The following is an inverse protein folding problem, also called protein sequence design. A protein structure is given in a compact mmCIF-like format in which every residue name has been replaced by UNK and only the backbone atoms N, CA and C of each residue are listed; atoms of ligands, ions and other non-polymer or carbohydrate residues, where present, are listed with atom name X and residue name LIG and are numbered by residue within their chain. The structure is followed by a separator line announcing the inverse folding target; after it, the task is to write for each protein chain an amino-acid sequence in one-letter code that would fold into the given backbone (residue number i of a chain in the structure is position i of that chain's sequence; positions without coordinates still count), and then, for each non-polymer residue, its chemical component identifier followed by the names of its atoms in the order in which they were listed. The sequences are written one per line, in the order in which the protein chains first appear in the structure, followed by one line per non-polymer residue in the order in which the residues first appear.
data_IF_256317549720
#
_entry.id   IF_256317549720
#
_cell.length_a   1.000
_cell.length_b   1.000
_cell.length_c   1.000
_cell.angle_alpha   90.00
_cell.angle_beta   90.00
_cell.angle_gamma   90.00
#
_symmetry.space_group_name_H-M   'P 1'
#
loop_
_entity.id
_entity.type
_entity.pdbx_description
1 polymer ?
#
# COMPACT_ATOMS: atom_id res chain seq x y z
N UNK A 1 -7.19 -3.05 21.06
CA UNK A 1 -7.24 -2.98 19.20
C UNK A 1 -7.82 -2.19 18.31
N UNK A 2 -7.31 -1.86 17.33
CA UNK A 2 -7.91 -0.67 16.34
C UNK A 2 -9.32 -1.36 15.89
N UNK A 3 -10.15 0.08 15.89
CA UNK A 3 -11.30 -0.70 15.79
C UNK A 3 -12.25 0.59 14.95
N UNK A 4 -12.55 0.38 13.42
CA UNK A 4 -13.56 1.50 13.05
C UNK A 4 -12.31 2.62 13.27
N UNK A 5 -11.06 2.53 12.10
CA UNK A 5 -10.24 3.35 12.33
C UNK A 5 -10.68 4.50 11.00
N UNK A 6 -11.23 2.84 9.76
CA UNK A 6 -11.02 3.54 8.24
C UNK A 6 -12.63 3.90 8.02
N UNK A 7 -12.78 4.26 7.07
CA UNK A 7 -14.30 3.85 6.36
C UNK A 7 -13.81 2.73 5.19
N UNK A 8 -13.07 2.53 5.10
CA UNK A 8 -12.57 1.38 4.09
C UNK A 8 -12.54 -0.35 5.18
N UNK A 9 -12.30 0.51 6.06
CA UNK A 9 -12.59 -1.02 7.03
C UNK A 9 -14.02 -1.39 7.55
N UNK A 10 -15.00 -0.31 7.46
CA UNK A 10 -16.37 -0.68 8.08
C UNK A 10 -16.91 -1.10 6.67
N UNK A 11 -17.11 -0.66 5.56
CA UNK A 11 -17.34 -1.30 4.37
C UNK A 11 -16.54 -2.56 4.03
N UNK A 12 -15.12 -2.82 4.22
CA UNK A 12 -14.99 -3.81 4.31
C UNK A 12 -15.67 -5.10 5.17
N UNK A 13 -15.46 -4.63 6.15
CA UNK A 13 -16.62 -5.51 7.28
C UNK A 13 -17.67 -6.38 7.07
N UNK A 14 -18.41 -4.91 6.32
CA UNK A 14 -19.52 -5.19 6.06
C UNK A 14 -19.75 -5.98 4.83
N UNK A 15 -18.80 -5.91 3.29
CA UNK A 15 -19.17 -6.56 2.55
C UNK A 15 -18.55 -8.41 3.00
N UNK A 16 -17.79 -8.30 3.74
CA UNK A 16 -17.17 -9.63 4.23
C UNK A 16 -18.28 -11.08 5.13
N UNK A 17 -18.58 -10.13 6.40
CA UNK A 17 -19.37 -10.38 7.59
C UNK A 17 -21.34 -9.90 7.64
N UNK A 18 -21.36 -8.81 6.30
CA UNK A 18 -22.64 -8.69 6.53
C UNK A 18 -22.72 -7.62 7.38
N UNK A 19 -21.98 -7.16 8.57
CA UNK A 19 -22.36 -6.44 9.79
C UNK A 19 -20.94 -5.18 9.69
N UNK A 20 -21.07 -3.98 10.57
CA UNK A 20 -20.05 -3.34 10.78
C UNK A 20 -18.92 -4.08 11.74
N UNK A 21 -17.93 -2.96 12.24
CA UNK A 21 -16.86 -3.73 12.88
C UNK A 21 -17.16 -4.10 14.16
N UNK A 22 -17.66 -3.16 15.17
CA UNK A 22 -18.09 -2.98 16.54
C UNK A 22 -19.35 -4.07 16.88
N UNK A 23 -20.22 -4.74 15.63
CA UNK A 23 -21.19 -5.90 16.47
C UNK A 23 -20.45 -7.06 15.90
N UNK A 24 -19.45 -7.32 14.90
CA UNK A 24 -18.59 -8.01 14.28
C UNK A 24 -18.09 -8.81 15.65
N UNK A 25 -16.98 -7.70 15.99
CA UNK A 25 -15.51 -8.09 16.88
C UNK A 25 -16.99 -8.32 18.42
N UNK A 26 -17.45 -7.82 18.85
CA UNK A 26 -18.72 -8.24 20.10
C UNK A 26 -18.98 -9.70 19.80
N UNK A 27 -19.51 -10.09 17.99
CA UNK A 27 -20.14 -11.40 17.80
C UNK A 27 -18.83 -12.81 17.95
N UNK A 28 -17.88 -11.91 18.03
CA UNK A 28 -16.55 -13.18 18.56
C UNK A 28 -16.02 -12.86 20.01
N UNK A 29 -16.88 -12.66 20.64
CA UNK A 29 -16.97 -12.87 22.29
C UNK A 29 -15.32 -11.94 22.57
N UNK A 30 -14.83 -11.13 21.87
CA UNK A 30 -13.54 -9.94 22.18
C UNK A 30 -13.98 -9.27 23.45
N UNK A 31 -15.34 -8.33 23.74
CA UNK A 31 -15.76 -8.13 24.81
C UNK A 31 -16.02 -8.50 25.49
N UNK A 32 -15.85 -9.54 26.05
CA UNK A 32 -15.67 -10.37 27.04
C UNK A 32 -14.45 -9.93 27.97
N UNK A 33 -13.16 -9.69 27.15
CA UNK A 33 -11.82 -9.63 27.87
C UNK A 33 -11.87 -7.54 27.93
N UNK A 34 -11.22 -7.09 28.92
CA UNK A 34 -10.85 -5.93 29.04
C UNK A 34 -9.59 -5.11 27.49
N UNK A 35 -10.82 -4.42 27.11
CA UNK A 35 -10.48 -4.29 25.55
C UNK A 35 -10.70 -2.40 25.88
N UNK A 36 -9.11 -2.05 25.29
CA UNK A 36 -9.32 -0.62 25.02
C UNK A 36 -9.27 -0.59 23.36
N UNK A 37 -10.38 0.09 22.98
CA UNK A 37 -10.66 0.51 21.66
C UNK A 37 -10.43 1.92 20.76
N UNK A 38 -8.88 1.61 20.40
CA UNK A 38 -8.49 2.44 19.52
C UNK A 38 -8.68 3.68 18.50
N UNK A 39 -8.75 4.20 18.27
CA UNK A 39 -9.53 5.27 16.82
C UNK A 39 -11.30 5.60 17.14
N UNK A 40 -11.87 4.58 17.19
CA UNK A 40 -13.39 4.87 16.86
C UNK A 40 -13.92 5.70 15.86
N UNK A 41 -13.31 5.86 14.86
CA UNK A 41 -13.64 7.43 14.25
C UNK A 41 -14.88 7.23 13.38
N UNK A 42 -14.80 6.22 12.98
CA UNK A 42 -16.14 5.60 12.32
C UNK A 42 -17.47 4.29 12.63
N UNK A 43 -17.77 4.77 13.91
CA UNK A 43 -18.89 4.40 14.66
C UNK A 43 -20.48 5.29 14.69
N UNK A 44 -21.13 4.32 14.59
CA UNK A 44 -22.70 4.92 15.13
C UNK A 44 -23.26 4.76 16.03
N UNK A 45 -23.85 5.34 16.42
CA UNK A 45 -24.90 5.81 17.78
C UNK A 45 -24.67 4.23 18.11
N UNK A 46 -25.64 3.14 17.58
CA UNK A 46 -25.91 1.80 18.23
C UNK A 46 -24.18 1.19 18.49
N UNK A 47 -23.21 1.78 17.81
CA UNK A 47 -21.86 0.74 18.12
C UNK A 47 -21.25 1.04 19.74
N UNK A 48 -21.69 3.08 19.57
CA UNK A 48 -21.15 3.74 20.39
C UNK A 48 -22.13 3.34 21.94
N UNK A 49 -23.33 2.68 22.08
CA UNK A 49 -24.03 2.25 22.79
C UNK A 49 -23.27 0.54 23.24
N UNK A 50 -23.00 0.09 21.97
CA UNK A 50 -22.57 -1.30 22.34
C UNK A 50 -21.50 -1.19 22.85
N UNK A 51 -20.13 -0.36 22.82
CA UNK A 51 -19.04 -0.35 23.74
C UNK A 51 -19.45 -0.17 25.08
N UNK A 52 -20.13 1.22 25.10
CA UNK A 52 -20.50 1.39 26.74
C UNK A 52 -21.38 0.48 27.63
N UNK A 53 -22.22 -0.61 26.48
CA UNK A 53 -23.04 -1.82 27.39
C UNK A 53 -21.64 -2.32 27.74
N UNK A 54 -20.69 -2.34 27.24
CA UNK A 54 -19.25 -3.63 27.38
C UNK A 54 -18.39 -2.83 28.37
N UNK A 55 -19.15 -1.88 28.67
CA UNK A 55 -17.63 -1.27 29.05
C UNK A 55 -16.50 -0.85 28.76
N UNK A 56 -16.35 -0.55 27.34
CA UNK A 56 -15.09 -0.49 26.55
C UNK A 56 -14.93 0.77 26.92
N UNK A 57 -13.47 1.07 27.04
CA UNK A 57 -12.86 2.06 26.68
C UNK A 57 -12.24 2.27 26.00
N UNK A 58 -11.84 3.91 25.66
CA UNK A 58 -11.41 4.27 23.94
C UNK A 58 -10.34 5.13 23.96
N UNK A 59 -9.55 4.64 23.45
CA UNK A 59 -8.46 5.76 22.98
C UNK A 59 -8.54 6.26 21.73
N UNK A 60 -8.94 8.02 22.04
CA UNK A 60 -8.64 8.97 20.57
C UNK A 60 -7.65 9.59 20.24
N UNK A 61 -6.87 9.41 18.92
CA UNK A 61 -5.81 9.63 18.66
C UNK A 61 -5.88 10.85 17.37
N UNK A 62 -6.01 12.03 18.15
CA UNK A 62 -6.71 12.82 16.58
C UNK A 62 -5.38 13.24 16.11
N UNK A 63 -4.23 13.48 16.12
CA UNK A 63 -3.21 13.88 15.23
C UNK A 63 -2.90 12.73 14.10
N UNK A 64 -3.04 10.99 14.71
CA UNK A 64 -2.72 10.45 14.32
C UNK A 64 -4.14 10.58 13.20
N UNK A 65 -4.96 10.28 13.30
CA UNK A 65 -6.65 9.98 12.76
C UNK A 65 -6.58 11.05 11.21
N UNK A 66 -5.87 12.46 11.52
CA UNK A 66 -6.10 13.50 10.92
C UNK A 66 -4.72 13.31 9.84
N UNK A 67 -3.34 12.57 10.12
CA UNK A 67 -2.08 12.62 9.64
C UNK A 67 -2.44 11.50 8.23
N UNK A 68 -3.32 10.74 8.66
CA UNK A 68 -3.57 9.56 7.74
C UNK A 68 -4.88 9.55 7.52
N UNK A 69 -5.58 10.74 7.22
CA UNK A 69 -6.54 10.73 7.16
C UNK A 69 -7.80 10.11 7.16
N UNK A 70 -7.77 9.28 8.46
CA UNK A 70 -9.21 8.63 8.96
C UNK A 70 -10.09 9.13 8.81
N UNK A 71 -10.00 10.25 9.13
CA UNK A 71 -11.43 10.83 9.69
C UNK A 71 -11.65 11.53 11.11
N UNK A 72 -12.66 12.08 11.67
CA UNK A 72 -13.36 12.20 13.07
C UNK A 72 -13.85 12.13 13.75
N UNK A 73 -13.03 11.25 15.04
CA UNK A 73 -13.99 10.11 15.86
C UNK A 73 -14.82 11.23 16.85
N UNK A 74 -16.05 10.33 16.95
CA UNK A 74 -17.34 11.33 17.58
C UNK A 74 -17.21 11.37 19.22
N UNK A 75 -15.95 12.36 19.97
CA UNK A 75 -15.57 11.60 20.70
C UNK A 75 -16.98 12.63 21.85
N UNK A 76 -17.83 13.33 21.67
CA UNK A 76 -18.66 14.12 22.16
C UNK A 76 -19.56 13.32 22.40
N UNK A 77 -19.97 12.44 21.35
CA UNK A 77 -21.41 11.41 21.46
C UNK A 77 -20.82 10.53 22.36
N UNK A 78 -19.75 9.46 22.76
CA UNK A 78 -18.97 9.16 22.91
C UNK A 78 -19.25 9.57 24.94
N UNK A 79 -18.73 10.97 25.21
CA UNK A 79 -18.50 11.37 26.22
C UNK A 79 -20.26 11.37 26.88
N UNK A 80 -21.04 11.55 25.77
CA UNK A 80 -22.33 11.94 26.13
C UNK A 80 -23.14 10.51 26.57
N UNK A 81 -22.62 9.40 25.79
CA UNK A 81 -23.12 8.30 26.18
C UNK A 81 -22.89 7.72 27.40
N UNK A 82 -21.60 8.02 28.33
CA UNK A 82 -21.01 7.77 29.57
C UNK A 82 -19.78 7.02 28.62
N UNK A 83 -19.37 6.55 28.27
CA UNK A 83 -17.31 6.10 27.39
C UNK A 83 -16.87 6.82 28.44
N UNK A 84 -15.58 6.49 28.79
CA UNK A 84 -14.93 6.17 29.22
C UNK A 84 -13.54 6.48 27.80
N UNK A 85 -13.45 7.98 27.26
CA UNK A 85 -12.56 7.96 26.45
C UNK A 85 -11.22 8.48 26.65
N UNK A 86 -10.31 8.11 26.90
CA UNK A 86 -8.65 8.67 26.98
C UNK A 86 -8.06 8.79 25.60
N UNK A 87 -7.03 9.43 25.96
CA UNK A 87 -6.13 10.10 24.68
C UNK A 87 -4.92 9.64 24.57
N UNK A 88 -4.39 8.78 23.18
CA UNK A 88 -3.50 8.59 22.65
C UNK A 88 -2.37 9.52 22.16
N UNK A 89 -1.57 9.22 21.45
CA UNK A 89 -0.71 9.95 20.22
C UNK A 89 -0.64 8.83 18.89
N UNK A 90 -0.96 7.77 19.08
CA UNK A 90 -0.54 6.59 18.53
C UNK A 90 0.76 6.51 18.28
N UNK A 91 1.23 5.54 17.31
CA UNK A 91 2.93 5.81 16.59
C UNK A 91 3.54 6.92 16.51
N UNK A 92 5.15 7.13 16.79
CA UNK A 92 5.65 8.03 15.95
C UNK A 92 6.07 8.08 14.15
N UNK A 93 5.46 6.95 13.79
CA UNK A 93 5.40 7.03 12.30
C UNK A 93 4.01 7.57 12.15
N UNK A 94 2.63 7.44 12.36
CA UNK A 94 1.70 8.52 12.24
C UNK A 94 1.39 9.58 13.57
N UNK A 95 2.28 9.80 14.37
CA UNK A 95 2.13 11.28 14.48
C UNK A 95 3.28 12.41 14.15
N UNK A 96 4.27 12.56 14.53
CA UNK A 96 5.12 12.05 14.33
C UNK A 96 6.32 12.23 15.86
N UNK A 97 5.58 12.83 17.01
CA UNK A 97 6.15 12.80 18.53
C UNK A 97 5.49 12.01 19.13
N UNK A 98 5.84 11.87 20.51
CA UNK A 98 4.53 11.35 21.67
C UNK A 98 4.21 12.35 22.74
N UNK A 99 3.83 13.79 22.29
CA UNK A 99 3.67 15.12 22.99
C UNK A 99 2.24 14.89 23.47
N UNK A 100 1.89 14.36 24.83
CA UNK A 100 0.46 14.34 25.07
C UNK A 100 -0.52 15.47 25.40
N UNK A 101 0.62 16.48 26.05
CA UNK A 101 -0.51 18.15 25.36
C UNK A 101 -0.90 18.43 24.40
N UNK A 102 -0.09 18.42 23.22
CA UNK A 102 -0.19 18.36 22.06
C UNK A 102 -2.25 17.67 21.91
N UNK A 103 -2.05 16.11 21.81
CA UNK A 103 -2.93 15.99 21.75
C UNK A 103 -3.82 15.88 22.98
N UNK A 104 -3.77 16.75 23.69
CA UNK A 104 -4.84 16.82 24.37
C UNK A 104 -5.51 18.20 24.11
N UNK A 105 -4.48 19.36 23.62
CA UNK A 105 -5.46 20.48 23.21
C UNK A 105 -5.92 20.43 21.97
N UNK A 106 -5.01 19.32 20.84
CA UNK A 106 -5.88 19.39 19.42
C UNK A 106 -7.16 18.90 19.38
N UNK A 107 -7.47 17.33 20.71
CA UNK A 107 -9.03 16.89 20.80
C UNK A 107 -9.98 18.22 21.34
N UNK A 108 -9.66 18.96 22.53
CA UNK A 108 -10.15 20.07 22.62
C UNK A 108 -10.63 20.99 21.42
N UNK A 109 -9.72 21.19 20.72
CA UNK A 109 -10.13 22.17 19.14
C UNK A 109 -11.01 21.72 18.30
N UNK A 110 -10.90 20.41 17.97
CA UNK A 110 -10.96 19.43 17.44
C UNK A 110 -12.40 19.07 17.44
N UNK A 111 -13.23 18.87 18.51
CA UNK A 111 -14.21 18.78 18.79
C UNK A 111 -15.10 20.40 18.51
N UNK A 112 -14.79 21.20 18.65
CA UNK A 112 -15.34 22.86 18.63
C UNK A 112 -15.50 22.66 17.42
N UNK A 113 -14.34 22.71 16.75
CA UNK A 113 -14.64 22.64 15.34
C UNK A 113 -15.36 21.91 14.57
N UNK A 114 -15.30 20.81 14.61
CA UNK A 114 -16.46 19.77 14.23
C UNK A 114 -18.16 19.91 14.31
N UNK A 115 -18.21 20.16 15.66
CA UNK A 115 -19.61 20.78 16.28
C UNK A 115 -20.39 21.99 15.98
N UNK A 116 -18.90 23.31 15.49
CA UNK A 116 -19.20 25.06 15.24
C UNK A 116 -19.33 25.12 16.92
N UNK A 117 -19.15 24.71 17.66
CA UNK A 117 -19.48 25.25 18.88
C UNK A 117 -18.21 25.38 19.65
N UNK A 118 -17.96 27.03 20.49
CA UNK A 118 -16.68 26.94 21.18
C UNK A 118 -17.11 26.23 23.04
N UNK A 119 -18.07 25.92 23.33
CA UNK A 119 -18.09 25.15 24.96
C UNK A 119 -17.77 23.81 24.28
N UNK A 120 -18.11 23.34 23.55
CA UNK A 120 -17.71 21.65 23.04
C UNK A 120 -16.50 21.74 23.70
N UNK A 121 -16.37 20.45 24.53
CA UNK A 121 -15.41 19.79 25.29
C UNK A 121 -14.15 20.62 25.86
N UNK A 122 -15.08 21.37 26.83
CA UNK A 122 -13.71 22.41 27.51
C UNK A 122 -12.70 21.49 28.08
N UNK A 123 -11.44 22.77 28.38
CA UNK A 123 -10.36 22.14 28.82
C UNK A 123 -10.31 21.32 30.14
N UNK A 124 -11.28 21.41 30.93
CA UNK A 124 -10.97 19.96 32.25
C UNK A 124 -11.31 19.39 31.75
N UNK A 125 -12.43 18.99 30.73
CA UNK A 125 -12.94 17.77 30.35
C UNK A 125 -12.04 17.05 29.55
N UNK A 126 -11.01 17.69 28.65
CA UNK A 126 -9.79 17.37 27.62
C UNK A 126 -8.68 16.96 28.42
N UNK A 127 -8.85 17.43 29.60
CA UNK A 127 -7.48 17.16 31.00
C UNK A 127 -7.99 16.01 31.73
N UNK A 128 -9.16 15.92 31.78
CA UNK A 128 -9.53 14.54 32.07
C UNK A 128 -9.53 13.02 31.63
N UNK A 129 -9.74 13.63 30.22
CA UNK A 129 -9.31 12.48 29.45
C UNK A 129 -8.02 12.12 29.24
N UNK A 130 -6.90 13.09 28.98
CA UNK A 130 -5.61 12.72 29.19
C UNK A 130 -4.91 11.93 30.72
N UNK A 131 -5.92 12.33 31.90
CA UNK A 131 -5.56 11.64 32.71
C UNK A 131 -6.56 10.61 33.63
N UNK A 132 -7.26 11.17 34.45
CA UNK A 132 -8.28 9.97 34.98
C UNK A 132 -9.00 9.39 34.31
N UNK A 133 -9.78 9.78 33.07
CA UNK A 133 -10.31 9.44 31.60
C UNK A 133 -9.60 8.47 31.22
N UNK A 134 -8.43 8.39 31.02
CA UNK A 134 -7.68 7.62 30.44
C UNK A 134 -7.10 6.24 31.38
N UNK A 135 -6.95 6.58 32.52
CA UNK A 135 -6.68 5.40 33.25
C UNK A 135 -8.05 4.82 33.46
N UNK A 136 -9.11 5.03 33.31
CA UNK A 136 -10.65 4.66 33.25
C UNK A 136 -11.11 3.80 32.51
N UNK A 137 -10.64 4.12 31.25
CA UNK A 137 -10.37 3.38 29.76
C UNK A 137 -9.28 2.53 29.89
N UNK A 138 -8.49 2.26 30.53
CA UNK A 138 -7.40 1.24 30.71
C UNK A 138 -7.83 0.22 31.76
N UNK A 139 -8.87 0.81 32.79
CA UNK A 139 -9.61 0.12 33.77
C UNK A 139 -8.37 -0.06 34.83
N UNK A 140 -7.81 1.14 35.04
CA UNK A 140 -6.57 1.79 36.06
C UNK A 140 -7.18 2.88 37.08
N UNK A 141 -7.97 3.19 37.08
CA UNK A 141 -8.52 4.19 37.04
C UNK A 141 -8.99 4.50 39.30
N UNK A 142 -8.82 2.93 39.44
CA UNK A 142 -8.67 2.59 40.98
C UNK A 142 -7.07 2.67 41.79
N UNK A 143 -6.26 2.69 40.77
CA UNK A 143 -4.99 2.60 41.21
C UNK A 143 -4.02 3.89 40.65
N UNK A 144 -4.26 4.78 39.87
CA UNK A 144 -3.79 5.97 39.13
C UNK A 144 -4.97 6.98 38.36
N UNK A 145 -4.53 8.28 38.09
CA UNK A 145 -5.20 8.97 37.27
C UNK A 145 -5.91 10.25 37.77
N UNK A 146 -6.01 10.06 39.67
CA UNK A 146 -6.10 11.43 40.17
C UNK A 146 -5.33 11.34 41.45
N UNK A 147 -5.45 12.62 42.22
CA UNK A 147 -4.64 13.24 43.20
C UNK A 147 -5.66 12.58 44.50
N UNK A 148 -5.55 10.98 44.65
CA UNK A 148 -6.99 10.95 45.63
C UNK A 148 -6.20 10.10 46.72
N UNK A 149 -6.21 10.13 48.27
CA UNK A 149 -5.74 8.78 48.86
C UNK A 149 -5.95 7.66 48.85
N UNK A 150 -4.39 6.69 48.58
CA UNK A 150 -4.54 5.21 48.49
C UNK A 150 -4.69 4.82 47.28
N UNK A 151 -4.29 5.78 46.25
CA UNK A 151 -3.74 5.70 45.11
C UNK A 151 -2.14 5.85 44.61
N UNK A 152 -1.78 5.27 43.22
CA UNK A 152 -0.37 5.33 43.11
C UNK A 152 -0.21 6.70 43.04
N UNK A 153 0.83 7.35 43.76
CA UNK A 153 1.74 8.62 43.44
C UNK A 153 2.34 8.45 41.96
N UNK A 154 1.48 8.77 40.83
CA UNK A 154 1.75 8.96 39.79
C UNK A 154 1.60 10.33 39.18
N UNK A 155 2.71 11.48 39.53
CA UNK A 155 2.69 12.93 39.38
C UNK A 155 3.54 13.85 38.13
N UNK A 156 3.12 14.51 37.75
CA UNK A 156 3.83 16.04 36.37
C UNK A 156 4.01 16.68 37.08
N UNK A 157 5.09 17.49 37.47
CA UNK A 157 4.84 19.11 38.00
C UNK A 157 5.20 19.78 36.81
N UNK A 158 4.16 21.26 36.77
CA UNK A 158 4.64 22.04 35.37
C UNK A 158 4.65 23.18 35.84
N UNK A 159 5.57 23.83 35.28
CA UNK A 159 6.11 25.20 35.20
C UNK A 159 5.38 25.94 34.29
N UNK A 160 4.02 26.69 34.68
CA UNK A 160 3.37 28.12 34.21
C UNK A 160 4.06 29.36 34.28
N UNK A 161 5.05 29.34 34.86
CA UNK A 161 5.59 30.76 35.07
C UNK A 161 6.40 31.63 33.69
N UNK A 162 6.26 30.60 32.56
CA UNK A 162 6.84 31.00 31.74
C UNK A 162 5.94 32.04 30.60
N UNK A 163 6.90 32.17 29.66
CA UNK A 163 5.85 33.80 29.01
C UNK A 163 5.23 33.49 28.34
N UNK A 164 4.84 32.08 27.22
CA UNK A 164 4.16 31.74 26.36
C UNK A 164 2.73 31.48 27.18
N UNK A 165 2.93 31.14 29.20
CA UNK A 165 1.85 30.96 30.04
C UNK A 165 1.48 32.22 30.45
N UNK A 166 2.27 33.26 30.41
CA UNK A 166 1.99 34.44 31.03
C UNK A 166 1.02 35.61 30.35
N UNK A 167 0.01 36.54 30.89
CA UNK A 167 -0.38 36.68 32.65
C UNK A 167 -1.19 35.41 32.75
N UNK A 168 -1.57 35.46 34.52
CA UNK A 168 -2.16 34.22 34.91
C UNK A 168 -3.37 35.27 35.60
N UNK A 169 -4.54 34.89 35.17
CA UNK A 169 -5.94 35.44 35.65
C UNK A 169 -6.52 34.59 36.40
N UNK A 170 -6.61 34.76 37.94
CA UNK A 170 -7.49 34.30 39.06
C UNK A 170 -9.03 34.61 39.29
N UNK A 171 -9.67 35.31 38.81
CA UNK A 171 -10.46 35.68 38.55
C UNK A 171 -11.61 34.22 38.01
N UNK A 172 -11.40 33.05 37.56
CA UNK A 172 -12.48 31.63 37.52
C UNK A 172 -11.25 30.70 38.01
N UNK A 173 -11.62 29.97 39.50
CA UNK A 173 -11.00 28.92 40.08
C UNK A 173 -10.42 28.04 39.15
N UNK A 174 -11.08 27.63 38.04
CA UNK A 174 -10.63 26.81 37.14
C UNK A 174 -10.12 27.22 36.13
N UNK A 175 -9.64 28.53 35.87
CA UNK A 175 -9.03 29.04 34.49
C UNK A 175 -7.05 28.38 34.50
N UNK A 176 -7.06 27.55 35.78
CA UNK A 176 -5.79 26.71 35.18
C UNK A 176 -6.35 25.48 34.44
N UNK A 177 -6.84 25.33 33.94
CA UNK A 177 -7.11 23.77 33.27
C UNK A 177 -7.00 24.83 31.42
N UNK A 178 -7.93 26.15 31.34
CA UNK A 178 -7.06 26.71 30.34
C UNK A 178 -5.81 26.67 29.97
N UNK A 179 -5.28 27.07 31.11
CA UNK A 179 -3.35 27.47 30.96
C UNK A 179 -2.69 25.87 30.98
N UNK A 180 -3.42 24.65 31.22
CA UNK A 180 -2.41 23.43 31.29
C UNK A 180 -2.64 23.07 29.78
N UNK A 181 -4.29 23.36 29.22
CA UNK A 181 -4.74 22.61 27.74
C UNK A 181 -4.53 23.11 26.91
N UNK A 182 -4.56 24.95 26.87
CA UNK A 182 -4.21 25.74 25.60
C UNK A 182 -2.88 26.65 25.43
N UNK A 183 -2.04 26.43 26.78
CA UNK A 183 -1.01 27.42 26.66
C UNK A 183 0.55 26.13 26.90
N UNK A 184 0.12 25.15 27.67
CA UNK A 184 1.04 24.71 28.51
C UNK A 184 2.05 23.67 27.11
N UNK A 185 3.36 23.55 27.01
CA UNK A 185 4.19 22.58 26.44
C UNK A 185 4.88 21.71 26.84
N UNK A 186 5.29 20.26 26.69
CA UNK A 186 5.98 19.58 26.99
C UNK A 186 7.22 19.99 27.88
N UNK A 187 7.94 21.07 27.26
CA UNK A 187 9.04 21.49 27.83
C UNK A 187 8.73 22.09 29.15
N UNK A 188 7.73 22.38 29.47
CA UNK A 188 7.20 23.03 30.92
C UNK A 188 7.16 22.24 32.41
N UNK A 189 7.12 21.11 31.83
CA UNK A 189 7.05 19.46 32.69
C UNK A 189 8.33 19.31 33.14
N UNK A 190 8.52 20.11 34.69
CA UNK A 190 10.09 19.53 35.40
C UNK A 190 10.19 18.10 35.86
N UNK A 191 9.18 17.62 36.97
CA UNK A 191 9.64 16.42 37.50
C UNK A 191 8.22 15.55 37.17
N UNK A 192 8.79 14.18 37.30
CA UNK A 192 8.08 13.34 36.94
C UNK A 192 8.00 11.97 37.97
N UNK A 193 6.93 11.57 38.38
CA UNK A 193 7.28 10.83 39.35
C UNK A 193 5.91 9.56 39.05
N UNK A 194 6.47 7.79 39.07
CA UNK A 194 5.77 6.97 38.67
C UNK A 194 5.55 5.86 40.10
N UNK A 195 4.29 6.02 40.75
CA UNK A 195 4.38 4.93 41.90
C UNK A 195 5.35 5.64 42.96
N UNK A 196 6.00 6.60 43.10
CA UNK A 196 6.43 7.15 44.46
C UNK A 196 8.22 7.27 44.44
N UNK A 197 8.86 6.53 43.01
CA UNK A 197 9.68 6.71 42.12
C UNK A 197 9.59 7.84 41.26
N UNK A 198 10.76 9.18 41.48
CA UNK A 198 11.25 10.07 40.74
C UNK A 198 11.93 9.32 39.56
N UNK A 199 11.18 9.75 38.08
CA UNK A 199 12.03 9.14 36.83
C UNK A 199 12.45 10.56 36.24
N UNK A 200 12.26 11.94 36.71
CA UNK A 200 12.56 12.94 35.98
C UNK A 200 12.61 13.84 37.15
N UNK A 201 13.54 14.84 37.80
CA UNK A 201 13.53 15.87 38.38
C UNK A 201 14.50 17.11 38.15
N UNK A 202 14.15 18.30 37.96
CA UNK A 202 14.37 19.68 37.53
C UNK A 202 15.04 19.75 35.79
N UNK A 203 13.82 19.06 35.33
CA UNK A 203 14.49 18.39 33.39
C UNK A 203 15.36 17.56 33.32
N UNK A 204 16.01 16.75 34.19
CA UNK A 204 16.99 15.61 34.48
C UNK A 204 16.54 14.71 34.04
N UNK A 205 16.28 13.81 33.47
CA UNK A 205 16.00 12.03 33.45
C UNK A 205 16.97 11.48 34.21
N UNK A 206 16.24 10.28 34.97
CA UNK A 206 17.01 10.05 36.37
C UNK A 206 17.44 8.15 35.51
N UNK A 207 16.75 7.82 34.80
CA UNK A 207 16.79 6.19 34.69
C UNK A 207 16.83 6.22 32.90
N UNK A 208 17.12 6.46 32.75
CA UNK A 208 17.73 6.82 30.97
C UNK A 208 18.63 7.65 30.80
N UNK A 209 19.78 7.39 30.08
CA UNK A 209 20.89 7.97 29.17
C UNK A 209 20.40 8.53 28.00
N UNK A 210 20.24 9.49 27.97
CA UNK A 210 19.91 9.98 26.68
C UNK A 210 20.71 10.63 25.50
N UNK A 211 22.12 10.87 25.72
CA UNK A 211 22.51 10.91 24.77
C UNK A 211 22.62 9.19 23.84
N UNK A 212 23.07 8.47 24.82
CA UNK A 212 23.14 6.98 24.37
C UNK A 212 21.79 6.56 23.60
N UNK A 213 21.09 6.75 24.45
CA UNK A 213 19.78 6.74 23.77
C UNK A 213 19.61 6.79 21.98
N UNK A 214 19.92 8.58 22.07
CA UNK A 214 20.05 8.96 20.89
C UNK A 214 21.44 8.68 19.81
N UNK A 215 22.34 8.38 20.31
CA UNK A 215 23.41 7.43 19.31
C UNK A 215 22.60 5.75 19.15
N UNK A 216 21.94 5.24 19.58
CA UNK A 216 21.45 4.06 19.74
C UNK A 216 20.20 4.11 18.49
N UNK A 217 19.39 5.21 18.66
CA UNK A 217 18.62 5.76 17.77
C UNK A 217 19.19 5.90 16.27
N UNK A 218 20.62 6.14 15.73
CA UNK A 218 20.82 6.91 14.72
C UNK A 218 21.47 5.60 13.73
N UNK A 219 21.91 4.58 14.80
CA UNK A 219 22.41 3.33 14.56
C UNK A 219 20.95 2.72 13.61
N UNK A 220 19.76 2.31 13.87
CA UNK A 220 19.03 2.09 13.67
C UNK A 220 18.28 2.65 12.30
N UNK A 221 18.56 4.30 12.35
CA UNK A 221 18.20 5.06 11.68
C UNK A 221 19.31 4.13 10.36
N UNK A 222 20.44 4.85 10.32
CA UNK A 222 20.85 4.19 8.89
C UNK A 222 21.08 2.83 8.83
N UNK A 223 20.23 1.65 9.36
CA UNK A 223 19.83 0.17 8.91
C UNK A 223 18.59 0.14 8.50
N UNK A 224 18.07 1.50 8.78
CA UNK A 224 16.22 1.41 8.17
C UNK A 224 16.55 2.26 6.59
N UNK A 225 17.43 2.71 6.51
CA UNK A 225 18.10 4.23 5.73
C UNK A 225 18.71 2.73 4.48
N UNK A 226 19.27 2.24 4.79
CA UNK A 226 20.25 0.72 3.89
C UNK A 226 19.57 -0.04 3.44
N UNK A 227 18.53 -0.78 4.02
CA UNK A 227 17.43 -1.38 3.80
C UNK A 227 16.40 -0.79 2.98
N UNK A 228 15.91 0.45 3.11
CA UNK A 228 15.11 1.41 2.01
C UNK A 228 15.50 1.38 0.76
N UNK A 229 16.80 2.15 0.89
CA UNK A 229 17.74 1.78 -0.33
C UNK A 229 17.81 0.86 -0.70
N UNK A 230 18.13 -0.55 -0.55
CA UNK A 230 18.01 -1.11 -1.48
C UNK A 230 17.25 -1.98 -1.79
N UNK A 231 15.89 -1.32 -0.96
CA UNK A 231 14.31 -1.96 -1.53
C UNK A 231 13.56 -1.16 -2.32
N UNK A 232 13.97 0.19 -2.45
CA UNK A 232 13.79 1.15 -3.73
C UNK A 232 14.26 1.24 -4.56
N UNK A 233 15.48 0.92 -4.91
CA UNK A 233 16.81 0.50 -6.26
C UNK A 233 15.99 -0.89 -6.99
N UNK A 234 15.07 -1.97 -5.84
CA UNK A 234 14.81 -3.15 -6.83
C UNK A 234 13.02 -2.66 -6.91
N UNK A 235 12.71 -2.94 -8.27
CA UNK A 235 12.04 -2.25 -9.30
C UNK A 235 10.97 -3.69 -8.66
N UNK A 236 11.54 -5.28 -8.60
CA UNK A 236 10.85 -6.13 -8.34
C UNK A 236 10.66 -5.88 -6.70
N UNK A 237 10.59 -5.45 -6.32
CA UNK A 237 10.27 -5.36 -4.83
C UNK A 237 9.48 -4.29 -4.25
N UNK A 238 9.98 -2.64 -5.25
CA UNK A 238 8.57 -2.06 -5.59
C UNK A 238 7.41 -2.41 -6.20
N UNK A 239 7.49 -3.22 -7.77
CA UNK A 239 6.54 -3.86 -7.92
C UNK A 239 5.51 -4.92 -6.92
N UNK A 240 6.33 -5.59 -5.99
CA UNK A 240 5.51 -6.71 -5.21
C UNK A 240 5.14 -5.95 -4.04
N UNK A 241 5.59 -4.87 -3.70
CA UNK A 241 4.98 -4.36 -2.96
C UNK A 241 3.60 -2.90 -3.23
N UNK A 242 3.37 -2.76 -4.56
CA UNK A 242 1.92 -2.12 -5.11
C UNK A 242 1.01 -3.01 -5.51
N UNK A 243 1.44 -4.19 -5.75
CA UNK A 243 0.54 -5.19 -6.75
C UNK A 243 0.35 -6.65 -5.95
N UNK A 244 0.71 -7.14 -4.94
CA UNK A 244 1.57 -8.14 -4.67
C UNK A 244 1.80 -9.43 -6.00
N UNK A 245 2.66 -8.64 -6.51
CA UNK A 245 3.30 -9.52 -7.60
C UNK A 245 3.49 -10.99 -7.45
N UNK A 246 2.98 -11.78 -8.42
CA UNK A 246 3.22 -13.46 -8.44
C UNK A 246 4.05 -13.65 -9.34
N UNK A 247 5.00 -14.22 -9.42
CA UNK A 247 5.65 -15.48 -10.44
C UNK A 247 4.15 -16.34 -10.89
N UNK A 248 4.49 -15.92 -12.53
CA UNK A 248 3.86 -17.15 -13.12
C UNK A 248 5.04 -18.07 -13.56
N UNK A 249 4.70 -19.22 -13.72
CA UNK A 249 5.46 -20.17 -14.86
C UNK A 249 6.97 -19.90 -15.28
N UNK A 250 7.97 -20.69 -14.90
CA UNK A 250 9.53 -20.22 -15.09
C UNK A 250 9.95 -20.06 -16.38
N UNK A 251 9.30 -20.64 -17.38
CA UNK A 251 9.98 -20.51 -18.89
C UNK A 251 8.69 -20.51 -19.65
N UNK A 252 9.31 -19.13 -20.50
CA UNK A 252 8.47 -18.60 -21.69
C UNK A 252 9.59 -19.25 -22.90
N UNK A 253 8.67 -19.71 -23.80
CA UNK A 253 9.09 -20.22 -25.01
C UNK A 253 8.37 -19.53 -26.28
N UNK A 254 9.40 -18.66 -27.29
CA UNK A 254 9.07 -17.76 -27.92
C UNK A 254 9.85 -17.56 -29.48
N UNK A 255 8.96 -18.18 -30.29
CA UNK A 255 9.47 -17.81 -31.59
C UNK A 255 9.30 -16.65 -32.53
N UNK A 256 9.96 -15.59 -33.11
CA UNK A 256 8.96 -14.53 -33.62
C UNK A 256 9.85 -14.48 -35.36
N UNK A 257 9.35 -14.43 -36.52
CA UNK A 257 9.51 -14.15 -37.91
C UNK A 257 8.75 -12.91 -38.40
N UNK A 258 9.07 -12.20 -38.65
CA UNK A 258 8.64 -10.92 -39.87
C UNK A 258 8.39 -11.19 -41.03
N UNK A 259 6.96 -10.58 -41.02
CA UNK A 259 6.53 -11.07 -42.43
C UNK A 259 5.73 -10.22 -43.46
N UNK A 260 6.16 -10.26 -44.46
CA UNK A 260 5.36 -9.32 -45.98
C UNK A 260 4.23 -9.34 -46.06
N UNK A 261 3.44 -11.03 -45.91
CA UNK A 261 1.77 -10.69 -46.07
C UNK A 261 1.56 -11.26 -44.50
N UNK A 262 0.49 -10.96 -43.79
CA UNK A 262 0.06 -11.33 -42.87
C UNK A 262 -1.27 -12.29 -43.29
N UNK A 263 -1.98 -12.12 -44.36
CA UNK A 263 -2.67 -13.24 -45.02
C UNK A 263 -2.33 -14.72 -44.98
N UNK A 264 -0.97 -15.07 -44.98
CA UNK A 264 -0.38 -16.61 -45.13
C UNK A 264 -0.84 -16.78 -43.91
N UNK A 265 -0.43 -16.61 -42.48
CA UNK A 265 -0.52 -17.30 -41.59
C UNK A 265 -2.21 -17.14 -41.40
N UNK A 266 -2.88 -16.00 -41.21
CA UNK A 266 -4.66 -15.97 -41.19
C UNK A 266 -5.20 -17.36 -42.01
N UNK A 267 -4.70 -17.64 -43.05
CA UNK A 267 -5.42 -18.52 -44.19
C UNK A 267 -4.72 -20.25 -43.50
N UNK A 268 -3.35 -20.07 -43.04
CA UNK A 268 -2.48 -21.22 -42.47
C UNK A 268 -3.19 -21.62 -41.12
N UNK A 269 -4.04 -20.85 -40.04
CA UNK A 269 -4.22 -21.09 -38.90
C UNK A 269 -5.54 -22.13 -38.79
N UNK A 270 -5.82 -22.51 -39.93
CA UNK A 270 -7.41 -23.18 -39.94
C UNK A 270 -6.99 -24.36 -40.75
N UNK A 271 -6.07 -24.67 -40.93
CA UNK A 271 -5.27 -25.78 -41.95
C UNK A 271 -5.37 -26.99 -41.02
N UNK A 272 -5.86 -28.02 -41.58
CA UNK A 272 -6.06 -29.67 -40.36
C UNK A 272 -4.66 -29.79 -39.71
N UNK A 273 -4.55 -29.96 -38.68
CA UNK A 273 -3.52 -30.26 -37.44
C UNK A 273 -3.07 -29.49 -36.41
N UNK A 274 -3.92 -27.96 -36.65
CA UNK A 274 -4.28 -27.39 -35.90
C UNK A 274 -5.70 -26.55 -35.03
N UNK A 275 -5.83 -27.22 -33.85
CA UNK A 275 -7.09 -27.42 -33.33
C UNK A 275 -7.04 -25.81 -32.40
N UNK A 276 -8.18 -24.75 -33.48
CA UNK A 276 -8.44 -23.50 -32.76
C UNK A 276 -9.37 -23.80 -31.45
N UNK A 277 -8.68 -22.94 -29.85
CA UNK A 277 -9.59 -23.19 -29.41
C UNK A 277 -10.66 -21.71 -29.01
N UNK A 278 -9.82 -20.75 -29.29
CA UNK A 278 -10.02 -19.27 -29.02
C UNK A 278 -9.58 -18.37 -29.58
N UNK A 279 -10.00 -16.80 -30.58
CA UNK A 279 -8.73 -16.12 -31.09
C UNK A 279 -9.80 -14.95 -30.51
N UNK A 280 -8.71 -13.86 -30.18
CA UNK A 280 -8.95 -12.21 -29.95
C UNK A 280 -8.25 -11.26 -30.67
N UNK A 281 -8.85 -9.99 -30.53
CA UNK A 281 -7.81 -9.53 -31.67
C UNK A 281 -8.11 -8.36 -30.01
N UNK A 282 -6.28 -7.40 -30.28
CA UNK A 282 -6.20 -6.38 -29.58
C UNK A 282 -5.47 -5.48 -30.28
N UNK A 283 -5.73 -4.75 -28.99
CA UNK A 283 -4.94 -3.04 -29.51
C UNK A 283 -4.45 -3.03 -28.25
N UNK A 284 -2.91 -3.18 -28.03
CA UNK A 284 -1.87 -3.06 -27.21
C UNK A 284 -1.28 -2.24 -26.99
N UNK A 285 -1.16 -0.88 -26.14
CA UNK A 285 -0.31 -0.18 -26.03
C UNK A 285 0.82 -0.32 -24.72
N UNK A 286 1.84 -0.50 -24.91
CA UNK A 286 2.70 -0.77 -24.18
C UNK A 286 4.22 0.07 -24.11
N UNK A 287 4.23 0.83 -22.70
CA UNK A 287 4.81 1.85 -22.07
C UNK A 287 6.30 0.69 -20.99
N UNK A 288 7.44 0.81 -22.01
CA UNK A 288 8.73 0.26 -21.44
C UNK A 288 9.42 1.45 -20.90
N UNK A 289 9.07 1.00 -19.32
CA UNK A 289 10.72 1.68 -18.52
C UNK A 289 12.21 0.76 -18.34
N UNK A 290 12.37 1.68 -18.48
CA UNK A 290 13.97 1.36 -17.95
C UNK A 290 15.12 2.17 -17.18
N UNK A 291 16.10 1.24 -16.68
CA UNK A 291 16.40 1.84 -15.32
C UNK A 291 18.08 1.98 -15.69
N UNK A 292 18.58 3.02 -14.70
CA UNK A 292 20.03 3.40 -14.81
C UNK A 292 20.77 2.02 -14.31
N UNK A 293 20.37 0.75 -13.68
CA UNK A 293 20.95 -0.70 -13.79
C UNK A 293 20.64 -1.28 -14.56
N UNK A 294 21.50 -2.00 -15.98
CA UNK A 294 20.68 -2.92 -16.91
C UNK A 294 20.20 -4.01 -16.54
N UNK A 295 20.91 -4.43 -15.08
CA UNK A 295 20.55 -5.38 -14.27
C UNK A 295 19.31 -5.75 -13.88
N UNK A 296 18.06 -4.80 -13.56
CA UNK A 296 16.95 -4.39 -13.24
C UNK A 296 16.44 -4.67 -14.44
N UNK A 297 16.41 -5.04 -15.45
CA UNK A 297 15.31 -5.45 -16.72
C UNK A 297 14.38 -4.22 -17.03
N UNK A 298 13.31 -4.83 -17.63
CA UNK A 298 12.74 -3.30 -18.17
C UNK A 298 10.96 -3.75 -17.30
N UNK A 299 10.63 -2.44 -16.93
CA UNK A 299 8.92 -2.52 -16.28
C UNK A 299 8.41 -2.26 -17.22
N UNK A 300 6.91 -3.08 -17.72
CA UNK A 300 6.20 -2.92 -18.57
C UNK A 300 4.77 -2.40 -18.64
N UNK A 301 4.55 -1.41 -18.35
CA UNK A 301 2.98 -0.81 -18.55
C UNK A 301 2.53 -1.22 -19.97
N UNK A 302 1.41 -1.86 -19.68
CA UNK A 302 0.30 -2.86 -21.03
C UNK A 302 -1.11 -2.33 -20.62
N UNK A 303 -1.64 -1.53 -21.86
CA UNK A 303 -2.91 -1.60 -21.93
C UNK A 303 -3.23 -2.50 -23.10
N UNK A 304 -4.24 -3.17 -22.51
CA UNK A 304 -4.61 -4.44 -23.56
C UNK A 304 -6.40 -3.47 -24.05
N UNK A 305 -6.24 -3.10 -24.95
CA UNK A 305 -7.95 -3.03 -25.20
C UNK A 305 -8.46 -4.29 -26.35
N UNK A 306 -9.40 -4.86 -25.74
CA UNK A 306 -10.17 -5.77 -26.65
C UNK A 306 -11.07 -5.53 -27.56
N UNK A 307 -10.84 -5.88 -28.99
CA UNK A 307 -11.36 -4.99 -30.07
C UNK A 307 -12.47 -6.68 -30.33
N UNK A 308 -13.90 -5.82 -30.04
CA UNK A 308 -15.09 -6.74 -31.17
C UNK A 308 -15.01 -6.84 -32.48
N UNK A 309 -16.07 -7.85 -32.87
CA UNK A 309 -15.89 -8.37 -34.20
C UNK A 309 -16.39 -6.71 -35.10
N UNK A 310 -17.09 -5.63 -34.60
CA UNK A 310 -17.63 -4.50 -35.21
C UNK A 310 -16.76 -3.61 -34.85
N UNK A 311 -15.38 -4.04 -34.96
CA UNK A 311 -13.84 -3.21 -34.91
C UNK A 311 -14.38 -1.96 -33.38
N UNK A 312 -14.71 -2.09 -32.47
CA UNK A 312 -15.05 -1.17 -30.98
C UNK A 312 -14.30 -1.97 -30.07
N UNK A 313 -14.29 -1.24 -28.79
CA UNK A 313 -13.53 -1.82 -27.73
C UNK A 313 -14.87 -2.34 -27.00
N UNK A 314 -14.09 -3.21 -26.62
CA UNK A 314 -15.06 -4.38 -25.67
C UNK A 314 -14.82 -4.52 -24.08
N UNK A 315 -13.47 -4.16 -24.20
CA UNK A 315 -12.77 -4.38 -22.77
C UNK A 315 -11.44 -3.75 -22.76
N UNK A 316 -10.94 -2.91 -21.75
CA UNK A 316 -9.77 -2.97 -21.50
C UNK A 316 -9.48 -3.54 -20.51
N UNK A 317 -7.79 -3.58 -20.22
CA UNK A 317 -7.34 -4.31 -18.84
C UNK A 317 -5.42 -3.91 -19.14
N UNK A 318 -5.34 -3.25 -17.62
CA UNK A 318 -4.05 -2.85 -17.99
C UNK A 318 -3.26 -3.87 -16.87
N UNK A 319 -2.08 -4.11 -17.06
CA UNK A 319 -1.26 -4.75 -16.83
C UNK A 319 0.42 -4.26 -16.48
N UNK A 320 0.76 -4.38 -15.30
CA UNK A 320 2.61 -4.61 -15.05
C UNK A 320 3.88 -5.93 -15.38
N UNK A 321 4.28 -5.91 -15.90
CA UNK A 321 4.95 -6.84 -16.11
C UNK A 321 6.69 -6.34 -15.96
N UNK A 322 7.37 -6.89 -15.50
CA UNK A 322 8.56 -6.64 -15.09
C UNK A 322 9.45 -8.07 -15.75
N UNK A 323 10.00 -7.54 -16.85
CA UNK A 323 11.02 -8.38 -17.97
C UNK A 323 12.19 -8.86 -17.14
N UNK A 324 12.91 -9.52 -16.25
CA UNK A 324 14.13 -9.72 -15.54
C UNK A 324 15.39 -9.89 -16.98
N UNK A 325 16.41 -9.29 -15.49
CA UNK A 325 17.53 -9.57 -16.66
C UNK A 325 17.99 -10.51 -17.29
N UNK A 326 18.13 -10.77 -18.68
CA UNK A 326 18.95 -11.50 -19.49
C UNK A 326 18.56 -13.11 -19.74
N UNK A 327 18.25 -13.20 -20.46
CA UNK A 327 18.08 -14.37 -21.19
C UNK A 327 19.25 -15.77 -20.62
N UNK A 328 18.66 -16.46 -21.09
CA UNK A 328 19.23 -18.11 -20.28
C UNK A 328 19.86 -18.83 -21.78
N UNK A 329 20.31 -18.08 -22.35
CA UNK A 329 21.06 -18.61 -23.43
C UNK A 329 20.04 -19.03 -24.65
N UNK A 330 20.29 -19.53 -25.87
CA UNK A 330 19.66 -19.89 -27.48
C UNK A 330 19.89 -21.54 -27.09
N UNK A 331 18.94 -22.07 -26.99
CA UNK A 331 18.01 -23.40 -26.85
C UNK A 331 18.36 -23.88 -28.43
N UNK A 332 18.56 -23.01 -29.30
CA UNK A 332 18.95 -23.52 -30.31
C UNK A 332 18.95 -21.86 -31.10
N UNK A 333 19.92 -21.66 -32.26
CA UNK A 333 19.87 -20.31 -33.14
C UNK A 333 18.77 -19.37 -32.85
N UNK A 334 17.53 -19.69 -32.53
CA UNK A 334 16.18 -19.64 -33.47
C UNK A 334 14.89 -19.22 -32.41
N UNK A 335 15.17 -19.76 -31.41
CA UNK A 335 14.38 -19.74 -29.68
C UNK A 335 14.48 -19.20 -28.77
N UNK A 336 14.08 -18.05 -28.19
CA UNK A 336 13.77 -17.09 -26.80
C UNK A 336 13.83 -18.22 -25.84
N UNK A 337 14.44 -18.22 -24.53
CA UNK A 337 13.85 -18.54 -23.46
C UNK A 337 14.47 -17.72 -22.51
N UNK A 338 13.15 -17.65 -21.68
CA UNK A 338 12.88 -16.04 -20.72
C UNK A 338 12.55 -16.75 -18.85
N UNK A 339 13.69 -16.75 -18.21
CA UNK A 339 13.50 -17.73 -16.59
C UNK A 339 12.44 -16.84 -15.59
N UNK A 340 12.04 -15.69 -15.93
CA UNK A 340 11.40 -14.95 -14.88
C UNK A 340 10.41 -14.01 -15.48
N UNK A 341 9.46 -13.78 -15.55
CA UNK A 341 8.43 -12.68 -15.51
C UNK A 341 7.31 -12.32 -14.21
N UNK A 342 7.49 -11.71 -13.55
CA UNK A 342 6.51 -10.82 -12.12
C UNK A 342 5.53 -10.09 -12.85
N UNK A 343 4.27 -10.71 -12.64
CA UNK A 343 3.10 -9.93 -12.94
C UNK A 343 2.54 -8.77 -12.31
N UNK A 344 2.17 -7.84 -12.34
CA UNK A 344 1.06 -7.35 -11.20
C UNK A 344 -0.03 -6.74 -12.11
N UNK A 345 -0.93 -6.39 -10.87
CA UNK A 345 -2.40 -5.65 -11.70
C UNK A 345 -2.04 -3.88 -11.43
N UNK A 346 -2.42 -3.46 -12.57
CA UNK A 346 -2.08 -2.19 -13.21
C UNK A 346 -3.36 -1.26 -12.43
N UNK A 347 -3.39 -0.90 -11.31
CA UNK A 347 -4.73 -0.49 -10.38
C UNK A 347 -4.40 0.90 -10.23
N UNK A 348 -3.42 1.78 -10.69
CA UNK A 348 -3.11 3.18 -10.88
C UNK A 348 -3.07 3.80 -12.14
N UNK A 349 -2.64 5.35 -12.55
CA UNK A 349 -2.52 5.66 -13.42
C UNK A 349 -0.96 5.71 -14.29
N UNK A 350 -1.02 5.78 -14.98
CA UNK A 350 0.09 5.64 -16.04
C UNK A 350 1.30 6.63 -15.41
N UNK A 351 0.61 8.06 -15.08
CA UNK A 351 1.57 9.24 -14.08
C UNK A 351 2.27 8.78 -13.04
N UNK A 352 0.99 7.91 -11.93
CA UNK A 352 1.76 7.05 -10.84
C UNK A 352 2.59 6.43 -11.01
N UNK A 353 2.73 5.49 -12.07
CA UNK A 353 3.69 4.68 -12.12
C UNK A 353 5.45 5.20 -12.43
N UNK A 354 5.16 6.36 -13.30
CA UNK A 354 6.19 7.35 -13.13
C UNK A 354 6.94 7.89 -12.54
N UNK A 355 6.31 8.11 -11.41
CA UNK A 355 6.51 8.81 -10.21
C UNK A 355 7.07 7.76 -9.21
N UNK A 356 6.46 6.84 -9.21
CA UNK A 356 6.99 6.06 -8.37
C UNK A 356 7.75 5.08 -8.52
N UNK A 357 8.46 4.87 -9.96
CA UNK A 357 9.15 3.88 -10.57
C UNK A 357 10.53 4.82 -10.99
N UNK A 358 10.17 5.96 -11.17
CA UNK A 358 11.72 6.76 -11.23
C UNK A 358 12.18 5.99 -12.38
N UNK A 359 11.70 6.10 -13.99
CA UNK A 359 12.89 5.36 -14.83
C UNK A 359 13.62 6.42 -14.99
N UNK A 360 14.52 5.78 -15.82
CA UNK A 360 15.85 6.82 -16.51
C UNK A 360 14.88 7.02 -17.87
N UNK A 361 14.80 5.74 -18.88
CA UNK A 361 14.18 6.41 -20.05
C UNK A 361 12.84 5.32 -20.11
N UNK A 362 11.72 5.88 -21.12
CA UNK A 362 10.18 5.82 -21.70
C UNK A 362 10.48 4.81 -22.79
N UNK A 363 9.97 3.78 -23.61
CA UNK A 363 9.63 3.16 -25.31
C UNK A 363 8.57 3.02 -25.35
N UNK A 364 7.68 3.88 -25.75
CA UNK A 364 6.26 3.65 -26.00
C UNK A 364 6.41 2.21 -27.67
N UNK A 365 5.40 1.34 -27.32
CA UNK A 365 5.32 0.56 -28.83
C UNK A 365 4.11 0.34 -28.51
N UNK A 366 3.09 0.61 -29.71
CA UNK A 366 1.86 0.48 -29.97
C UNK A 366 1.61 -1.06 -31.30
N UNK A 367 0.80 -1.87 -31.13
CA UNK A 367 0.49 -2.88 -32.00
C UNK A 367 -1.03 -3.44 -31.96
N UNK A 368 -1.30 -3.52 -33.23
CA UNK A 368 -2.40 -4.74 -33.22
C UNK A 368 -2.15 -6.48 -32.94
N UNK A 369 -2.53 -6.85 -32.44
CA UNK A 369 -2.63 -8.00 -32.38
C UNK A 369 -3.55 -9.25 -32.48
N UNK A 370 -3.62 -10.18 -33.77
CA UNK A 370 -4.62 -11.28 -33.57
C UNK A 370 -3.99 -12.25 -32.82
N UNK A 371 -4.56 -12.75 -31.81
CA UNK A 371 -4.18 -13.82 -31.04
C UNK A 371 -5.14 -15.30 -30.87
N UNK A 372 -4.31 -16.37 -31.70
CA UNK A 372 -5.32 -17.83 -31.20
C UNK A 372 -4.80 -18.53 -30.37
N UNK A 373 -5.75 -19.24 -29.46
CA UNK A 373 -5.06 -20.05 -28.77
C UNK A 373 -5.30 -21.35 -28.99
N UNK A 374 -4.17 -22.52 -29.51
CA UNK A 374 -4.27 -23.33 -30.32
C UNK A 374 -3.78 -24.92 -29.70
N UNK A 375 -4.43 -25.95 -29.57
CA UNK A 375 -3.82 -26.97 -29.83
C UNK A 375 -2.74 -28.02 -30.43
N UNK A 376 -1.41 -27.92 -30.88
CA UNK A 376 -0.92 -28.64 -32.23
C UNK A 376 -0.18 -29.60 -31.88
N UNK A 377 -0.20 -30.87 -32.02
CA UNK A 377 0.35 -31.96 -31.22
C UNK A 377 0.14 -32.43 -29.75
N UNK A 378 -1.04 -31.79 -29.45
CA UNK A 378 -1.53 -31.98 -28.17
C UNK A 378 -0.64 -31.01 -27.26
N UNK A 379 0.14 -30.21 -27.64
CA UNK A 379 1.04 -28.69 -26.69
C UNK A 379 -0.50 -27.86 -27.13
N UNK A 380 -0.19 -26.80 -26.04
CA UNK A 380 -0.84 -25.42 -25.96
C UNK A 380 -0.13 -24.71 -26.72
N UNK A 381 -0.25 -23.83 -27.08
CA UNK A 381 0.01 -22.55 -28.34
C UNK A 381 -0.58 -21.54 -28.01
N UNK A 382 0.11 -20.03 -28.18
CA UNK A 382 -0.40 -19.13 -28.67
C UNK A 382 0.12 -18.61 -29.98
N UNK A 383 -0.38 -18.71 -30.86
CA UNK A 383 -0.24 -17.68 -32.34
C UNK A 383 -0.32 -16.37 -32.27
N UNK A 384 0.63 -15.07 -32.16
CA UNK A 384 0.36 -13.70 -32.19
C UNK A 384 0.46 -13.48 -33.67
N UNK A 385 -0.30 -12.98 -34.64
CA UNK A 385 -0.05 -11.59 -35.46
C UNK A 385 -0.39 -10.33 -35.22
N UNK A 386 1.05 -10.17 -34.96
CA UNK A 386 1.59 -8.60 -34.87
C UNK A 386 1.58 -7.35 -36.06
N UNK A 387 0.56 -6.35 -35.78
CA UNK A 387 1.13 -5.45 -36.76
C UNK A 387 1.39 -4.22 -36.09
N UNK A 388 3.11 -4.04 -36.38
CA UNK A 388 3.71 -2.77 -35.17
C UNK A 388 3.34 -1.94 -35.78
N UNK A 389 2.79 -0.37 -35.06
CA UNK A 389 2.10 0.91 -35.27
C UNK A 389 3.28 1.88 -35.42
N UNK A 390 3.73 1.70 -33.94
CA UNK A 390 4.52 2.40 -33.31
C UNK A 390 6.13 1.70 -32.62
N UNK A 391 6.66 2.02 -32.97
CA UNK A 391 7.50 2.78 -33.89
C UNK A 391 7.03 1.31 -35.53
N UNK A 392 6.73 1.59 -36.31
CA UNK A 392 6.19 1.27 -37.55
C UNK A 392 7.47 0.01 -38.04
N UNK A 393 7.45 -1.24 -37.61
CA UNK A 393 8.24 -2.11 -37.89
C UNK A 393 7.21 -2.88 -38.87
N UNK A 394 6.57 -2.95 -39.20
CA UNK A 394 5.51 -3.98 -39.92
C UNK A 394 4.71 -4.94 -39.35
N UNK A 395 4.45 -5.92 -39.92
CA UNK A 395 4.06 -7.86 -39.56
C UNK A 395 4.97 -8.54 -38.60
N UNK A 396 4.81 -9.06 -37.75
CA UNK A 396 5.42 -10.19 -37.31
C UNK A 396 4.27 -11.58 -36.56
N UNK A 397 4.82 -12.48 -37.21
CA UNK A 397 4.67 -13.62 -36.57
C UNK A 397 5.30 -14.56 -35.24
N UNK A 398 4.06 -14.09 -33.76
CA UNK A 398 5.12 -14.67 -32.97
C UNK A 398 4.17 -16.24 -32.54
N UNK A 399 4.99 -16.94 -31.91
CA UNK A 399 4.49 -18.44 -31.39
C UNK A 399 5.05 -18.61 -30.24
N UNK A 400 4.19 -18.79 -29.04
CA UNK A 400 4.20 -18.31 -27.88
C UNK A 400 4.00 -19.81 -27.20
N UNK A 401 4.32 -19.86 -25.61
CA UNK A 401 4.10 -21.30 -25.33
C UNK A 401 5.12 -21.00 -23.57
N UNK A 402 4.63 -21.70 -22.70
CA UNK A 402 4.60 -21.26 -21.68
C UNK A 402 4.72 -23.14 -20.93
N UNK A 403 5.82 -22.83 -19.62
CA UNK A 403 6.21 -24.21 -18.84
C UNK A 403 6.58 -23.84 -17.44
N UNK A 404 6.88 -24.86 -16.82
CA UNK A 404 7.78 -24.91 -15.68
C UNK A 404 8.89 -25.94 -15.46
N UNK A 405 8.99 -26.53 -16.94
CA UNK A 405 10.49 -27.80 -16.94
C UNK A 405 11.00 -26.98 -18.20
N UNK A 406 12.64 -26.80 -17.89
CA UNK A 406 13.01 -26.39 -19.01
C UNK A 406 13.58 -27.35 -20.02
N UNK A 407 13.35 -29.03 -19.74
CA UNK A 407 13.08 -29.71 -20.95
C UNK A 407 12.07 -30.21 -21.17
N UNK A 408 10.76 -29.33 -21.28
CA UNK A 408 9.46 -29.05 -21.94
C UNK A 408 9.86 -27.93 -22.92
N UNK A 409 10.14 -26.57 -22.18
CA UNK A 409 10.63 -25.81 -22.77
C UNK A 409 11.13 -25.93 -24.29
N UNK A 410 12.42 -26.64 -23.85
CA UNK A 410 13.11 -27.72 -25.22
C UNK A 410 12.29 -28.34 -26.04
N UNK A 411 11.67 -29.28 -26.00
CA UNK A 411 10.58 -29.78 -26.78
C UNK A 411 9.52 -28.73 -27.57
N UNK A 412 9.01 -27.91 -26.57
CA UNK A 412 7.88 -26.74 -26.84
C UNK A 412 8.82 -25.61 -28.14
N UNK A 413 10.18 -25.87 -27.93
CA UNK A 413 10.40 -24.95 -28.91
C UNK A 413 10.99 -25.35 -30.40
N UNK A 414 11.14 -26.85 -30.24
CA UNK A 414 11.37 -27.31 -31.52
C UNK A 414 9.58 -27.77 -31.87
N UNK A 415 8.77 -28.06 -31.42
CA UNK A 415 7.25 -27.77 -31.76
C UNK A 415 6.92 -26.56 -32.70
N UNK A 416 7.28 -25.39 -31.96
CA UNK A 416 7.39 -23.64 -32.34
C UNK A 416 8.04 -23.74 -33.72
N UNK A 417 8.94 -24.70 -33.85
CA UNK A 417 9.41 -24.28 -35.64
C UNK A 417 8.53 -25.00 -36.33
N UNK A 418 8.53 -26.37 -35.97
CA UNK A 418 7.37 -27.21 -37.03
C UNK A 418 5.81 -26.42 -37.26
N UNK A 419 5.54 -25.57 -36.17
CA UNK A 419 4.48 -25.13 -36.16
C UNK A 419 4.14 -23.69 -36.99
N UNK A 420 5.49 -22.62 -37.19
CA UNK A 420 5.92 -21.91 -37.86
C UNK A 420 6.13 -22.24 -39.46
N UNK A 421 6.67 -23.40 -39.65
CA UNK A 421 6.57 -24.05 -40.77
C UNK A 421 5.52 -24.20 -41.74
N UNK A 422 4.57 -25.07 -40.87
CA UNK A 422 2.94 -25.49 -41.21
C UNK A 422 2.51 -23.89 -41.00
N UNK A 423 2.56 -23.12 -40.73
CA UNK A 423 2.15 -21.57 -41.31
C UNK A 423 2.63 -20.53 -42.41
N UNK A 424 3.13 -21.53 -43.17
CA UNK A 424 3.65 -21.01 -44.41
C UNK A 424 5.09 -20.31 -44.35
N UNK A 425 5.85 -20.34 -43.01
CA UNK A 425 7.02 -19.35 -42.77
C UNK A 425 8.55 -20.45 -43.04
N UNK A 426 8.92 -20.83 -44.33
CA UNK A 426 9.61 -21.99 -44.56
C UNK A 426 10.93 -21.65 -44.38
N UNK A 427 11.44 -20.32 -44.53
CA UNK A 427 13.36 -19.77 -44.80
C UNK A 427 12.91 -18.48 -44.61
N UNK A 428 12.53 -17.95 -43.85
CA UNK A 428 12.53 -15.96 -43.10
C UNK A 428 13.13 -16.52 -41.57
N UNK A 429 14.31 -15.38 -41.56
CA UNK A 429 15.27 -15.42 -40.29
C UNK A 429 14.31 -15.14 -39.16
N UNK A 430 14.43 -15.99 -37.93
CA UNK A 430 13.71 -15.97 -36.81
C UNK A 430 14.38 -15.07 -36.26
N UNK A 431 13.72 -14.23 -35.75
CA UNK A 431 13.83 -12.76 -35.01
C UNK A 431 14.46 -13.35 -33.06
N UNK A 432 15.47 -13.21 -32.90
CA UNK A 432 15.49 -13.66 -30.95
C UNK A 432 15.57 -12.22 -29.86
N UNK A 433 15.21 -11.21 -30.82
CA UNK A 433 15.02 -10.12 -29.57
C UNK A 433 13.32 -9.97 -29.67
N UNK A 434 13.47 -9.48 -28.28
CA UNK A 434 12.15 -8.84 -28.12
C UNK A 434 11.79 -7.34 -28.52
N UNK A 435 10.79 -7.14 -28.48
CA UNK A 435 10.30 -5.96 -29.19
C UNK A 435 10.81 -4.67 -28.80
N UNK A 436 11.12 -4.64 -27.62
CA UNK A 436 12.00 -3.38 -26.94
C UNK A 436 12.93 -3.08 -27.14
N UNK A 437 13.97 -4.38 -27.40
CA UNK A 437 15.38 -4.83 -27.68
C UNK A 437 15.29 -4.40 -29.72
N UNK A 438 14.32 -5.04 -30.55
CA UNK A 438 14.42 -4.59 -31.98
C UNK A 438 14.01 -2.87 -31.83
N UNK A 439 13.38 -2.28 -31.03
CA UNK A 439 13.39 -0.70 -30.77
C UNK A 439 14.67 -0.32 -30.98
N UNK A 440 15.13 -0.66 -29.51
CA UNK A 440 16.32 0.06 -29.22
C UNK A 440 17.96 -0.71 -29.76
N UNK A 441 17.93 -1.37 -31.18
CA UNK A 441 18.34 -1.97 -32.09
C UNK A 441 18.56 -0.98 -33.00
N UNK A 442 17.29 -0.63 -33.59
CA UNK A 442 17.20 0.39 -34.71
C UNK A 442 17.97 1.37 -34.77
N UNK A 443 18.75 2.25 -35.90
CA UNK A 443 19.77 3.26 -35.75
C UNK A 443 18.81 4.27 -36.15
N UNK A 444 18.58 4.91 -34.73
CA UNK A 444 17.74 6.35 -35.08
C UNK A 444 18.45 6.48 -36.19
N UNK A 445 17.10 6.62 -37.40
CA UNK A 445 17.25 7.28 -38.30
C UNK A 445 17.27 9.16 -37.99
#
# INVERSE_FOLDING_TARGET
IHLSETRQEVENSRKEFGMPVIPYVKKQDVFEARVLAAHCVHVDDGEVKTLQHHHIGVAHNPSSNMKLASGFAPVNKMLAAGLHVGIGTDGAASNNDLDMFEEIRLAAFLAKGISGDPTTLPAPVALTMGTRMGADALQLGKITGSLEPGKRADLILVDISRAHNTPRFKREPEAIYAQLVYATHPSDVTDVMVNGRWLMRDQQLLTINEPELLAKAEIYARKIDAFLHEREHSVLSKLIAIGGASEEESYEVQVKVALEDPQIVINAVHQPGIEVLHHRHYHEYDTYFSFSDASQGYLRYREDEAIDVNDKISSIRYRLTLLGPTREGNLSSDALLSRSRFIAPANHSLRFYREYFKPAHETVIEKHRLRWRILYHGLEFFINLDRMDQPALGHFLEVKSRTWSRRDAEHKAQVSRELIKSLGMTNEPSVSQDYIELVSSSPTG
#
